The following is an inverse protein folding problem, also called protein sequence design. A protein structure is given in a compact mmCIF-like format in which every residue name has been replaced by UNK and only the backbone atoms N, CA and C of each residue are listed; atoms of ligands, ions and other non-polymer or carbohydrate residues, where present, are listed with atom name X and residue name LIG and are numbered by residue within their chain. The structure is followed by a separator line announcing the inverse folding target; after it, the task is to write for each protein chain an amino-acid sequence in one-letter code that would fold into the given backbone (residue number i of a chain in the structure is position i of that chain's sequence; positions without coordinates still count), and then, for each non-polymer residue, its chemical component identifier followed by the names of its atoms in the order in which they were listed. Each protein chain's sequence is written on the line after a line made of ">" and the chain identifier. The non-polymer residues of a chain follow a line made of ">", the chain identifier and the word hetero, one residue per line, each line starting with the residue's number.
data_IF_518717600170
#
_entry.id   IF_518717600170
#
_cell.length_a   1.000
_cell.length_b   1.000
_cell.length_c   1.000
_cell.angle_alpha   90.00
_cell.angle_beta   90.00
_cell.angle_gamma   90.00
#
_symmetry.space_group_name_H-M   'P 1'
#
loop_
_entity.id
_entity.type
_entity.pdbx_description
1 polymer ?
#
# COMPACT_ATOMS: atom_id res chain seq x y z
N UNK A 1 8.27 7.93 17.57
CA UNK A 1 6.81 8.08 18.20
C UNK A 1 6.01 6.88 18.21
N UNK A 2 5.34 7.30 19.36
CA UNK A 2 4.09 6.18 19.76
C UNK A 2 2.58 5.81 18.89
N UNK A 3 2.23 5.24 18.41
CA UNK A 3 1.04 4.38 18.45
C UNK A 3 0.66 3.20 19.01
N UNK A 4 -0.63 3.16 19.62
CA UNK A 4 -1.52 1.49 20.61
C UNK A 4 -1.86 1.07 19.38
N UNK A 5 -1.65 -0.67 19.91
CA UNK A 5 -2.43 -1.35 19.77
C UNK A 5 -3.88 -1.08 20.30
N UNK A 6 -4.81 -1.35 19.28
CA UNK A 6 -6.52 -1.49 20.21
C UNK A 6 -6.62 -2.74 19.77
N UNK A 7 -6.92 -3.44 21.36
CA UNK A 7 -7.37 -4.97 21.36
C UNK A 7 -6.70 -5.57 22.79
N UNK A 8 -7.55 -5.55 24.36
CA UNK A 8 -8.31 -6.24 24.55
C UNK A 8 -8.85 -5.53 25.53
N UNK A 9 -10.40 -6.45 26.13
CA UNK A 9 -11.47 -6.06 26.78
C UNK A 9 -11.93 -6.03 28.22
N UNK A 10 -12.88 -5.35 28.60
CA UNK A 10 -13.65 -5.84 29.41
C UNK A 10 -13.92 -4.61 30.83
N UNK A 11 -14.93 -4.95 31.53
CA UNK A 11 -16.10 -4.91 31.48
C UNK A 11 -17.11 -3.69 31.76
N UNK A 12 -18.21 -3.62 31.48
CA UNK A 12 -19.80 -2.68 31.90
C UNK A 12 -19.51 -2.18 33.63
N UNK A 13 -20.50 -0.65 32.97
CA UNK A 13 -21.59 -0.53 34.20
C UNK A 13 -21.83 0.80 33.62
N UNK A 14 -23.24 1.10 33.59
CA UNK A 14 -23.69 2.50 33.53
C UNK A 14 -24.59 3.22 32.48
N UNK A 15 -25.66 2.75 32.60
CA UNK A 15 -27.14 3.15 31.98
C UNK A 15 -27.11 4.87 31.59
N UNK A 16 -27.72 5.30 30.47
CA UNK A 16 -28.91 5.79 30.23
C UNK A 16 -28.86 6.41 28.73
N UNK A 17 -30.59 6.26 28.45
CA UNK A 17 -31.22 6.24 26.96
C UNK A 17 -30.82 7.45 26.60
N UNK A 18 -30.26 7.18 25.44
CA UNK A 18 -31.44 8.58 24.45
C UNK A 18 -31.48 7.67 22.74
N UNK A 19 -32.24 7.82 22.60
CA UNK A 19 -32.79 7.66 20.95
C UNK A 19 -32.47 8.75 19.71
N UNK A 20 -31.72 8.00 19.28
CA UNK A 20 -31.29 8.48 17.65
C UNK A 20 -31.05 7.60 16.69
N UNK A 21 -31.80 8.20 15.45
CA UNK A 21 -31.81 7.86 14.33
C UNK A 21 -31.16 6.63 13.84
N UNK A 22 -31.78 5.33 13.62
CA UNK A 22 -31.07 4.25 12.42
C UNK A 22 -30.99 4.54 11.16
N UNK A 23 -29.91 5.23 11.21
CA UNK A 23 -29.38 6.23 9.67
C UNK A 23 -28.81 4.55 9.33
N UNK A 24 -30.09 4.00 8.36
CA UNK A 24 -29.39 2.82 7.63
C UNK A 24 -28.45 3.45 6.84
N UNK A 25 -27.00 3.27 6.89
CA UNK A 25 -25.89 3.74 6.33
C UNK A 25 -25.79 3.12 4.97
N UNK A 26 -26.38 4.00 3.75
CA UNK A 26 -26.35 3.50 2.23
C UNK A 26 -24.68 2.66 2.34
N UNK A 27 -24.53 1.53 1.78
CA UNK A 27 -23.57 0.94 1.13
C UNK A 27 -22.90 1.70 0.68
N UNK A 28 -21.92 2.28 1.17
CA UNK A 28 -20.77 3.01 0.48
C UNK A 28 -20.61 2.12 -0.59
N UNK A 29 -21.09 2.48 -1.84
CA UNK A 29 -20.72 1.22 -3.24
C UNK A 29 -19.27 2.29 -3.33
N UNK A 30 -17.84 1.17 -2.97
CA UNK A 30 -16.80 1.59 -2.92
C UNK A 30 -16.54 1.91 -4.15
N UNK A 31 -16.28 3.28 -4.64
CA UNK A 31 -16.04 3.84 -6.42
C UNK A 31 -14.99 2.97 -6.53
N UNK A 32 -14.76 1.89 -7.83
CA UNK A 32 -13.51 1.56 -8.17
C UNK A 32 -12.45 2.36 -8.69
N UNK A 33 -11.65 1.95 -8.09
CA UNK A 33 -10.76 2.83 -8.22
C UNK A 33 -10.22 3.81 -9.64
N UNK A 34 -10.10 4.39 -9.35
CA UNK A 34 -9.35 5.11 -11.10
C UNK A 34 -8.20 4.58 -11.73
N UNK A 35 -8.66 4.46 -12.96
CA UNK A 35 -7.88 3.77 -14.06
C UNK A 35 -6.69 4.61 -14.61
N UNK A 36 -5.79 3.80 -14.52
CA UNK A 36 -4.44 4.47 -14.93
C UNK A 36 -4.49 4.88 -16.03
N UNK A 37 -3.70 6.03 -16.74
CA UNK A 37 -3.51 6.37 -17.37
C UNK A 37 -2.74 5.18 -19.25
N UNK A 38 -3.34 4.92 -20.22
CA UNK A 38 -2.82 4.38 -20.61
C UNK A 38 -1.97 4.63 -21.24
N UNK A 39 -1.38 6.00 -21.48
CA UNK A 39 -0.27 7.04 -22.36
C UNK A 39 1.13 6.89 -20.97
N UNK A 40 0.54 6.57 -19.38
CA UNK A 40 1.83 6.71 -18.56
C UNK A 40 2.42 5.12 -18.51
N UNK A 41 3.77 5.98 -18.31
CA UNK A 41 4.86 4.91 -17.43
C UNK A 41 4.46 3.89 -16.80
N UNK A 42 4.27 2.75 -16.74
CA UNK A 42 3.86 1.56 -15.29
C UNK A 42 5.45 0.70 -15.32
N UNK A 43 5.59 0.48 -14.10
CA UNK A 43 6.40 -0.41 -13.95
C UNK A 43 6.00 -1.63 -12.36
N UNK A 44 6.37 -2.95 -12.59
CA UNK A 44 5.77 -3.89 -11.95
C UNK A 44 6.94 -4.19 -10.66
N UNK A 45 6.93 -3.76 -9.83
CA UNK A 45 8.07 -4.95 -8.90
C UNK A 45 7.15 -5.71 -7.91
N UNK A 46 6.97 -7.44 -8.70
CA UNK A 46 6.54 -8.20 -8.11
C UNK A 46 7.41 -8.60 -6.50
N UNK A 47 6.88 -8.73 -5.27
CA UNK A 47 8.14 -9.42 -4.18
C UNK A 47 7.24 -10.48 -3.68
N UNK A 48 8.17 -11.67 -3.78
CA UNK A 48 7.88 -12.68 -3.10
C UNK A 48 8.95 -13.15 -2.41
N UNK A 49 7.86 -13.72 -0.68
CA UNK A 49 8.81 -13.57 0.13
C UNK A 49 9.12 -15.48 -0.06
N UNK A 50 10.21 -15.67 -0.17
CA UNK A 50 10.89 -17.01 -0.46
C UNK A 50 11.30 -17.61 0.70
N UNK A 51 11.22 -16.39 1.95
CA UNK A 51 11.58 -17.08 2.81
C UNK A 51 11.21 -17.95 3.81
N UNK A 52 11.16 -18.41 5.07
CA UNK A 52 10.88 -19.36 5.77
C UNK A 52 10.32 -18.34 6.96
N UNK A 53 10.37 -17.41 7.63
CA UNK A 53 10.26 -16.15 8.17
C UNK A 53 9.08 -15.09 7.36
N UNK A 54 8.63 -14.33 8.52
CA UNK A 54 7.52 -13.84 8.02
C UNK A 54 8.75 -12.08 7.51
N UNK A 55 8.63 -11.12 6.19
CA UNK A 55 9.02 -10.50 5.36
C UNK A 55 8.13 -9.13 5.82
N UNK A 56 8.99 -7.95 6.51
CA UNK A 56 8.42 -6.50 5.90
C UNK A 56 8.45 -6.25 5.10
N UNK A 57 7.62 -5.68 4.39
CA UNK A 57 8.09 -4.64 3.07
C UNK A 57 7.66 -3.29 3.83
N UNK A 58 8.22 -2.32 3.51
CA UNK A 58 8.24 -1.12 3.76
C UNK A 58 8.14 -0.40 2.46
N UNK A 59 7.26 0.49 2.05
CA UNK A 59 7.11 1.71 1.17
C UNK A 59 7.28 2.82 1.44
N UNK A 60 8.22 3.13 0.74
CA UNK A 60 8.91 4.44 0.78
C UNK A 60 8.57 5.92 -0.50
N UNK A 61 7.89 7.11 -0.61
CA UNK A 61 8.07 7.96 0.57
C UNK A 61 7.14 8.12 1.69
N UNK A 62 6.63 7.00 1.83
CA UNK A 62 5.23 7.11 2.71
C UNK A 62 5.05 5.87 4.15
N UNK A 63 6.53 5.74 4.20
CA UNK A 63 7.14 5.06 5.40
C UNK A 63 5.18 3.85 5.69
N UNK A 64 4.71 3.54 5.14
CA UNK A 64 3.55 1.95 5.14
C UNK A 64 4.52 0.65 5.02
N UNK A 65 4.28 -0.03 6.09
CA UNK A 65 4.72 -1.49 6.17
C UNK A 65 3.39 -2.46 6.00
N UNK A 66 4.04 -3.25 5.08
CA UNK A 66 3.21 -4.36 5.06
C UNK A 66 3.93 -5.38 5.48
N UNK A 67 2.87 -6.95 6.07
CA UNK A 67 3.53 -7.82 6.37
C UNK A 67 3.29 -9.24 5.20
N UNK A 68 4.59 -9.63 4.64
CA UNK A 68 4.14 -10.36 3.54
C UNK A 68 4.79 -12.08 4.16
N UNK A 69 3.96 -13.05 4.05
CA UNK A 69 3.95 -14.19 4.88
C UNK A 69 4.77 -15.23 3.63
N UNK A 70 5.12 -15.97 4.62
CA UNK A 70 6.08 -17.13 3.87
C UNK A 70 5.25 -17.69 2.26
N UNK A 71 6.20 -17.53 1.44
CA UNK A 71 5.23 -18.07 -0.11
C UNK A 71 4.81 -17.10 -0.62
N UNK A 72 3.98 -15.91 -0.05
CA UNK A 72 3.27 -15.02 -0.48
C UNK A 72 3.89 -14.19 -1.25
N UNK A 73 2.91 -13.71 -2.15
CA UNK A 73 3.81 -13.00 -3.10
C UNK A 73 2.74 -11.30 -3.07
N UNK A 74 2.87 -10.07 -3.01
CA UNK A 74 2.36 -8.91 -3.61
C UNK A 74 3.15 -8.13 -4.58
N UNK A 75 2.39 -7.23 -5.38
CA UNK A 75 3.32 -6.56 -6.48
C UNK A 75 3.30 -4.94 -6.10
N UNK A 76 4.57 -4.32 -5.92
CA UNK A 76 4.20 -2.89 -5.73
C UNK A 76 4.40 -2.52 -7.75
N UNK A 77 3.25 -1.79 -7.35
CA UNK A 77 3.59 -0.75 -8.84
C UNK A 77 3.54 0.35 -8.90
N UNK A 78 4.40 1.45 -9.52
CA UNK A 78 4.72 2.49 -9.86
C UNK A 78 4.62 2.93 -10.64
N UNK A 79 3.79 4.24 -11.49
CA UNK A 79 3.02 5.07 -12.26
C UNK A 79 3.67 6.14 -12.90
N UNK A 80 4.23 6.80 -13.80
CA UNK A 80 5.57 7.90 -13.68
C UNK A 80 4.64 8.75 -14.34
N UNK A 81 5.13 10.03 -14.90
CA UNK A 81 4.61 11.07 -15.84
C UNK A 81 4.13 11.19 -17.14
N UNK A 82 3.19 10.41 -17.62
CA UNK A 82 3.32 10.80 -19.08
C UNK A 82 3.49 11.62 -20.07
N UNK A 83 4.50 11.36 -21.07
CA UNK A 83 5.09 12.04 -21.63
C UNK A 83 6.26 13.12 -21.06
N UNK A 84 6.99 12.40 -20.45
CA UNK A 84 8.12 13.12 -19.62
C UNK A 84 9.53 12.25 -20.49
N UNK A 85 10.17 13.14 -20.42
CA UNK A 85 11.53 12.23 -21.15
C UNK A 85 12.31 11.40 -19.58
N UNK A 86 11.78 12.19 -18.57
CA UNK A 86 11.76 11.44 -17.31
C UNK A 86 10.58 11.07 -16.16
N UNK A 87 10.21 10.20 -16.21
CA UNK A 87 8.93 9.46 -16.03
C UNK A 87 8.95 9.51 -14.41
N UNK A 88 9.75 9.10 -13.81
CA UNK A 88 10.33 9.26 -12.63
C UNK A 88 10.71 9.68 -11.43
N UNK A 89 9.62 10.99 -11.22
CA UNK A 89 9.84 12.21 -10.28
C UNK A 89 10.64 12.15 -9.29
N UNK A 90 10.46 11.00 -8.20
CA UNK A 90 11.02 10.31 -7.12
C UNK A 90 12.65 10.48 -6.89
N UNK A 91 13.23 9.88 -8.33
CA UNK A 91 14.85 9.86 -8.62
C UNK A 91 15.33 10.57 -9.27
N UNK A 92 16.91 10.25 -9.26
CA UNK A 92 17.92 11.68 -10.05
C UNK A 92 18.57 10.58 -11.00
N UNK A 93 18.00 9.25 -11.25
CA UNK A 93 18.84 8.53 -11.63
C UNK A 93 17.60 8.17 -13.12
N UNK A 94 18.09 8.47 -14.44
CA UNK A 94 16.95 7.73 -15.17
C UNK A 94 16.85 6.30 -15.50
N UNK A 95 15.36 5.91 -15.40
CA UNK A 95 14.63 5.23 -15.73
C UNK A 95 15.12 4.41 -14.72
N UNK A 96 14.59 4.50 -13.30
CA UNK A 96 15.00 3.95 -12.26
C UNK A 96 13.80 4.24 -11.57
N UNK A 97 12.37 3.21 -11.69
CA UNK A 97 11.03 2.96 -11.10
C UNK A 97 11.31 2.85 -9.81
N UNK A 98 12.25 1.87 -9.17
CA UNK A 98 12.02 1.53 -7.42
C UNK A 98 13.68 1.54 -7.48
N UNK A 99 13.84 1.86 -6.14
CA UNK A 99 15.16 1.77 -5.27
C UNK A 99 14.58 0.50 -4.23
N UNK A 100 15.63 -0.09 -3.89
CA UNK A 100 15.70 -1.11 -3.29
C UNK A 100 16.92 -1.31 -1.97
N UNK A 101 16.28 -0.92 -0.81
CA UNK A 101 17.27 -1.55 0.40
C UNK A 101 16.83 -2.63 1.15
N UNK A 102 17.57 -3.64 0.96
CA UNK A 102 17.47 -5.30 1.66
C UNK A 102 18.35 -5.63 2.77
N UNK A 103 17.28 -5.58 4.03
CA UNK A 103 17.97 -5.95 5.05
C UNK A 103 17.26 -7.39 5.28
N UNK A 104 17.84 -8.03 6.40
CA UNK A 104 17.78 -9.62 6.68
C UNK A 104 15.99 -10.31 6.71
N UNK A 105 15.22 -9.26 7.58
CA UNK A 105 14.05 -9.69 7.51
C UNK A 105 13.00 -8.71 7.09
N UNK A 106 13.59 -7.32 6.39
CA UNK A 106 13.06 -6.45 5.83
C UNK A 106 13.48 -5.90 4.74
N UNK A 107 12.34 -5.41 3.46
CA UNK A 107 12.84 -5.26 2.27
C UNK A 107 12.19 -3.53 2.38
N UNK A 108 12.89 -2.86 2.06
CA UNK A 108 12.35 -1.14 1.50
C UNK A 108 12.19 -1.15 0.06
N UNK A 109 11.41 -0.73 -0.55
CA UNK A 109 10.83 -0.19 -1.58
C UNK A 109 10.75 1.15 -1.82
N UNK A 110 11.31 1.86 -2.61
CA UNK A 110 11.32 3.50 -2.80
C UNK A 110 10.66 3.52 -4.37
N UNK A 111 9.51 3.54 -4.32
CA UNK A 111 8.65 3.64 -5.57
C UNK A 111 8.67 5.05 -6.13
N UNK A 112 9.33 5.80 -7.34
CA UNK A 112 9.87 6.62 -7.97
C UNK A 112 8.44 7.20 -8.72
N UNK A 113 7.44 7.07 -9.29
CA UNK A 113 6.45 7.28 -10.04
C UNK A 113 5.65 8.43 -9.15
N UNK A 114 4.65 8.82 -9.59
CA UNK A 114 3.92 9.75 -9.19
C UNK A 114 2.50 9.16 -8.70
N UNK A 115 2.56 7.79 -8.85
CA UNK A 115 1.53 6.91 -8.10
C UNK A 115 2.19 5.92 -8.00
N UNK A 116 1.87 5.49 -6.56
CA UNK A 116 2.20 3.84 -6.35
C UNK A 116 0.99 3.42 -5.92
N UNK A 117 1.16 1.84 -6.34
CA UNK A 117 -0.15 0.86 -5.99
C UNK A 117 0.35 -0.26 -5.19
N UNK A 118 -0.09 -1.04 -4.12
CA UNK A 118 -0.28 -2.62 -3.93
C UNK A 118 -0.98 -3.34 -4.48
N UNK A 119 -0.73 -4.27 -4.97
CA UNK A 119 -1.78 -5.37 -5.46
C UNK A 119 -1.24 -6.50 -4.58
N UNK A 120 -1.98 -7.34 -4.31
CA UNK A 120 -2.13 -8.82 -3.87
C UNK A 120 -2.01 -9.92 -4.63
N UNK A 121 -1.73 -11.49 -4.36
CA UNK A 121 -1.42 -11.95 -5.94
C UNK A 121 -2.28 -12.17 -6.90
N UNK A 122 -3.54 -11.43 -6.58
CA UNK A 122 -4.81 -11.98 -7.83
C UNK A 122 -5.01 -10.76 -8.37
N UNK A 123 -4.16 -9.61 -8.06
CA UNK A 123 -3.97 -8.32 -8.65
C UNK A 123 -4.97 -7.33 -8.14
N UNK A 124 -5.69 -7.60 -7.28
CA UNK A 124 -6.58 -6.69 -6.43
C UNK A 124 -5.89 -5.79 -5.92
N UNK A 125 -6.20 -4.36 -6.19
CA UNK A 125 -5.75 -3.45 -5.58
C UNK A 125 -6.13 -3.12 -3.83
N UNK A 126 -4.80 -3.46 -2.92
CA UNK A 126 -4.71 -3.36 -1.69
C UNK A 126 -4.64 -1.57 -0.87
N UNK A 127 -3.95 -1.09 -2.01
CA UNK A 127 -3.61 0.45 -1.02
C UNK A 127 -2.59 1.41 -2.34
N UNK A 128 -3.06 2.62 -2.50
CA UNK A 128 -2.84 3.67 -3.38
C UNK A 128 -2.31 4.90 -2.54
N UNK A 129 -1.34 5.35 -3.03
CA UNK A 129 -0.68 6.58 -2.77
C UNK A 129 -0.33 7.55 -4.61
N UNK A 130 -0.74 8.73 -4.03
CA UNK A 130 -0.41 9.62 -5.28
C UNK A 130 0.60 10.64 -5.03
#
# INVERSE_FOLDING_TARGET
>A
MFWRRLGDPAPAAGETAAAQGESAALPVEEAAPEPIDPAAPVARLPVTNSGQERLTLILEPWAWDECVEPGETVTVVTVGTPGSDRPWSGTTVPNEPFQLDHHPDTLVVWANGDLTIIEDASGNELIRWP
#
